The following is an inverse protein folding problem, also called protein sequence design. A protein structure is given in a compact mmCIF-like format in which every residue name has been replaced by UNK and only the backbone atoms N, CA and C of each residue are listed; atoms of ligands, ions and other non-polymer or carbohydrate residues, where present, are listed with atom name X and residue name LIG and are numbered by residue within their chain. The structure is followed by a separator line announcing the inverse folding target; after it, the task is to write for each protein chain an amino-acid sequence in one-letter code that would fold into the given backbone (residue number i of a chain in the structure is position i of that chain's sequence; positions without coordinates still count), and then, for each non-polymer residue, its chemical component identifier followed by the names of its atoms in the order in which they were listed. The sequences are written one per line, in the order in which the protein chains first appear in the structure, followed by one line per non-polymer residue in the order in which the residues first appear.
data_IF_045989962786
#
_entry.id   IF_045989962786
#
_cell.length_a   1.000
_cell.length_b   1.000
_cell.length_c   1.000
_cell.angle_alpha   90.00
_cell.angle_beta   90.00
_cell.angle_gamma   90.00
#
_symmetry.space_group_name_H-M   'P 1'
#
loop_
_entity.id
_entity.type
_entity.pdbx_description
1 polymer ?
#
# COMPACT_ATOMS: atom_id res chain seq x y z
N UNK A 1 44.88 -57.97 -15.39
CA UNK A 1 44.50 -57.72 -14.21
C UNK A 1 42.85 -57.55 -13.91
N UNK A 2 42.01 -58.07 -13.94
CA UNK A 2 40.25 -57.47 -13.94
C UNK A 2 40.51 -57.26 -12.22
N UNK A 3 39.39 -55.82 -12.32
CA UNK A 3 38.80 -55.48 -10.77
C UNK A 3 37.92 -56.13 -10.83
N UNK A 4 37.45 -56.84 -9.23
CA UNK A 4 36.68 -57.44 -8.99
C UNK A 4 35.33 -56.31 -8.96
N UNK A 5 33.95 -57.07 -9.14
CA UNK A 5 32.76 -56.67 -9.41
C UNK A 5 32.14 -56.83 -8.11
N UNK A 6 31.90 -55.34 -7.51
CA UNK A 6 30.90 -54.95 -6.11
C UNK A 6 29.33 -55.08 -6.35
N UNK A 7 28.87 -55.82 -5.42
CA UNK A 7 27.36 -56.45 -5.42
C UNK A 7 26.19 -55.10 -5.74
N UNK A 8 25.43 -54.65 -6.51
CA UNK A 8 24.30 -53.88 -6.32
C UNK A 8 23.18 -54.12 -5.86
N UNK A 9 22.80 -54.05 -3.76
CA UNK A 9 21.50 -54.59 -3.92
C UNK A 9 21.05 -53.53 -4.10
N UNK A 10 19.53 -54.10 -4.79
CA UNK A 10 18.09 -53.07 -5.45
C UNK A 10 17.71 -53.64 -3.88
N UNK A 11 17.67 -52.52 -3.08
CA UNK A 11 16.40 -52.56 -1.87
C UNK A 11 15.37 -51.87 -2.04
N UNK A 12 14.34 -52.46 -2.52
CA UNK A 12 12.80 -51.87 -2.84
C UNK A 12 12.12 -51.73 -1.55
N UNK A 13 11.63 -51.14 -1.27
CA UNK A 13 10.54 -51.39 0.19
C UNK A 13 8.89 -51.66 -0.88
N UNK A 14 8.87 -52.64 0.01
CA UNK A 14 7.32 -53.39 -0.47
C UNK A 14 6.08 -52.21 0.61
N UNK A 15 4.99 -52.84 -0.23
CA UNK A 15 3.69 -51.74 0.01
C UNK A 15 3.58 -52.02 1.85
N UNK A 16 4.00 -53.56 2.13
CA UNK A 16 3.88 -53.34 3.79
C UNK A 16 4.56 -52.62 4.75
N UNK A 17 5.96 -52.40 3.73
CA UNK A 17 6.79 -51.52 4.76
C UNK A 17 6.18 -49.96 4.67
N UNK A 18 5.75 -49.44 3.89
CA UNK A 18 5.16 -47.99 4.02
C UNK A 18 4.24 -48.36 4.49
N UNK A 19 3.43 -49.01 4.89
CA UNK A 19 1.85 -48.83 5.85
C UNK A 19 2.25 -49.22 6.82
N UNK A 20 2.96 -49.34 7.64
CA UNK A 20 3.81 -50.09 9.08
C UNK A 20 4.39 -48.63 8.93
N UNK A 21 5.36 -47.98 8.45
CA UNK A 21 6.28 -46.72 8.72
C UNK A 21 4.61 -45.65 8.61
N UNK A 22 3.47 -45.49 8.17
CA UNK A 22 2.56 -44.80 8.10
C UNK A 22 1.93 -44.57 9.44
N UNK A 23 1.92 -46.15 10.30
CA UNK A 23 1.22 -45.89 11.47
C UNK A 23 2.16 -45.73 12.34
N UNK A 24 3.60 -45.91 12.47
CA UNK A 24 4.32 -45.18 13.59
C UNK A 24 4.23 -43.75 13.48
N UNK A 25 4.35 -42.97 12.30
CA UNK A 25 4.47 -41.38 12.22
C UNK A 25 2.65 -40.99 12.77
N UNK A 26 1.40 -41.20 12.90
CA UNK A 26 0.53 -40.72 13.35
C UNK A 26 0.26 -41.05 15.11
N UNK A 27 1.06 -41.90 15.81
CA UNK A 27 1.05 -41.67 16.92
C UNK A 27 1.87 -40.72 17.56
N UNK A 28 3.11 -40.23 17.09
CA UNK A 28 4.04 -39.44 17.45
C UNK A 28 3.83 -38.04 17.69
N UNK A 29 2.97 -37.38 17.01
CA UNK A 29 2.43 -35.93 17.02
C UNK A 29 1.20 -35.69 17.99
N UNK A 30 1.00 -36.36 19.44
CA UNK A 30 0.10 -36.25 20.02
C UNK A 30 0.72 -35.90 21.51
N UNK A 31 1.77 -35.44 21.80
CA UNK A 31 2.77 -35.01 22.64
C UNK A 31 3.25 -33.80 22.60
N UNK A 32 3.26 -32.83 21.30
CA UNK A 32 3.90 -31.66 21.49
C UNK A 32 2.48 -30.18 20.93
N UNK A 33 1.88 -29.67 22.16
CA UNK A 33 1.41 -28.84 21.92
C UNK A 33 1.76 -27.39 21.65
N UNK A 34 1.75 -27.30 20.15
CA UNK A 34 1.39 -25.89 19.37
C UNK A 34 0.51 -25.60 19.63
N UNK A 35 0.34 -25.07 20.37
CA UNK A 35 -1.29 -23.89 20.51
C UNK A 35 -0.93 -23.28 19.58
N UNK A 36 -1.34 -23.84 18.27
CA UNK A 36 -1.61 -22.76 17.45
C UNK A 36 -2.92 -21.68 17.60
N UNK A 37 -2.43 -20.87 18.12
CA UNK A 37 -3.71 -19.46 18.55
C UNK A 37 -4.24 -19.73 17.59
N UNK A 38 -5.32 -20.69 17.32
CA UNK A 38 -7.15 -20.12 16.73
C UNK A 38 -7.20 -19.11 17.57
N UNK A 39 -7.56 -17.81 17.09
CA UNK A 39 -8.04 -16.54 17.10
C UNK A 39 -9.24 -17.53 17.62
N UNK A 40 -9.58 -17.90 18.47
CA UNK A 40 -10.82 -18.25 19.32
C UNK A 40 -11.43 -16.98 19.24
N UNK A 41 -12.47 -16.60 18.33
CA UNK A 41 -13.55 -16.04 18.59
C UNK A 41 -14.17 -16.79 19.77
N UNK A 42 -14.14 -16.12 21.24
CA UNK A 42 -14.44 -16.88 22.14
C UNK A 42 -16.11 -16.78 22.17
N UNK A 43 -16.72 -17.83 22.02
CA UNK A 43 -18.26 -17.85 21.99
C UNK A 43 -18.44 -16.86 22.96
N UNK A 44 -19.36 -16.07 22.10
CA UNK A 44 -19.72 -14.97 22.87
C UNK A 44 -20.37 -13.75 22.10
N UNK A 45 -19.81 -13.18 20.58
CA UNK A 45 -20.47 -12.59 19.73
C UNK A 45 -19.91 -12.98 18.23
N UNK A 46 -20.38 -12.87 17.38
CA UNK A 46 -19.91 -12.87 15.93
C UNK A 46 -19.42 -11.17 15.54
N UNK A 47 -19.53 -10.45 16.43
CA UNK A 47 -19.09 -9.09 15.67
C UNK A 47 -17.43 -8.88 16.06
N UNK A 48 -17.15 -8.27 14.93
CA UNK A 48 -15.58 -7.81 14.50
C UNK A 48 -15.31 -6.56 15.01
N UNK A 49 -14.51 -6.21 15.64
CA UNK A 49 -14.17 -4.84 16.69
C UNK A 49 -12.85 -3.77 15.71
N UNK A 50 -13.84 -3.15 14.86
CA UNK A 50 -12.09 -1.82 14.35
C UNK A 50 -12.11 -1.20 15.40
N UNK A 51 -10.90 -0.93 15.09
CA UNK A 51 -9.73 0.12 15.53
C UNK A 51 -9.59 1.15 14.36
N UNK A 52 -9.13 2.66 14.24
CA UNK A 52 -9.03 3.21 12.93
C UNK A 52 -8.34 4.22 13.67
N UNK A 53 -6.85 4.14 12.71
CA UNK A 53 -5.70 5.02 13.22
C UNK A 53 -5.58 5.87 11.86
N UNK A 54 -5.49 7.15 12.13
CA UNK A 54 -5.65 8.43 10.87
C UNK A 54 -7.28 8.84 10.91
N UNK A 55 -7.73 10.02 11.05
CA UNK A 55 -9.23 10.45 11.22
C UNK A 55 -9.33 11.37 9.81
N UNK A 56 -8.66 11.71 8.54
CA UNK A 56 -8.84 12.22 8.30
C UNK A 56 -9.80 12.19 7.12
N UNK A 57 -9.45 12.66 5.88
CA UNK A 57 -10.99 12.50 4.63
C UNK A 57 -11.59 10.77 4.48
N UNK A 58 -9.70 10.31 3.68
CA UNK A 58 -10.32 9.29 3.52
C UNK A 58 -10.18 8.43 4.61
N UNK A 59 -9.59 8.62 5.68
CA UNK A 59 -9.54 7.28 6.95
C UNK A 59 -11.50 7.24 7.57
N UNK A 60 -12.02 8.23 7.50
CA UNK A 60 -13.44 8.57 7.73
C UNK A 60 -14.00 7.55 6.67
N UNK A 61 -13.52 7.69 5.41
CA UNK A 61 -14.38 7.19 4.53
C UNK A 61 -14.24 5.92 4.31
N UNK A 62 -12.53 5.01 5.23
CA UNK A 62 -12.50 4.00 5.03
C UNK A 62 -13.45 3.04 6.01
N UNK A 63 -13.58 3.71 6.94
CA UNK A 63 -14.40 3.27 8.32
C UNK A 63 -15.88 3.18 7.86
N UNK A 64 -16.58 3.95 6.97
CA UNK A 64 -17.86 3.94 6.39
C UNK A 64 -17.95 2.93 5.45
N UNK A 65 -16.74 2.44 4.47
CA UNK A 65 -16.89 1.53 3.83
C UNK A 65 -16.42 0.16 4.36
N UNK A 66 -15.62 -0.06 5.26
CA UNK A 66 -15.57 -1.23 6.46
C UNK A 66 -16.85 -1.52 6.71
N UNK A 67 -17.67 -0.58 7.35
CA UNK A 67 -18.96 -0.86 7.74
C UNK A 67 -19.99 -1.25 7.46
N UNK A 68 -19.93 -0.78 5.70
CA UNK A 68 -20.51 -0.90 4.53
C UNK A 68 -20.81 -2.79 4.73
N UNK A 69 -19.37 -2.76 4.24
CA UNK A 69 -18.72 -4.58 3.89
C UNK A 69 -19.14 -5.42 5.25
N UNK A 70 -19.34 -4.85 6.16
CA UNK A 70 -19.93 -5.62 7.08
C UNK A 70 -20.58 -5.43 7.89
N UNK A 71 -21.62 -6.31 8.13
CA UNK A 71 -22.98 -5.64 9.01
C UNK A 71 -22.42 -6.09 10.54
N UNK A 72 -22.03 -6.86 10.53
CA UNK A 72 -21.34 -7.62 11.59
C UNK A 72 -20.11 -6.97 12.38
N UNK A 73 -20.18 -5.45 12.04
CA UNK A 73 -18.52 -5.09 12.45
C UNK A 73 -18.65 -3.87 13.40
N UNK A 74 -18.10 -3.81 14.59
CA UNK A 74 -18.63 -2.34 15.40
C UNK A 74 -17.47 -1.46 15.62
N UNK A 75 -17.47 -0.10 15.14
CA UNK A 75 -15.89 0.87 15.59
C UNK A 75 -15.82 1.42 17.01
N UNK A 76 -14.29 0.77 17.87
CA UNK A 76 -14.97 0.39 19.14
C UNK A 76 -13.71 1.76 19.67
N UNK A 77 -12.61 1.98 18.69
CA UNK A 77 -11.57 2.75 18.90
C UNK A 77 -10.85 3.79 17.78
N UNK A 78 -10.64 4.82 18.19
CA UNK A 78 -10.07 5.69 17.29
C UNK A 78 -8.40 6.53 17.67
N UNK A 79 -7.73 6.76 16.67
CA UNK A 79 -6.53 7.65 16.61
C UNK A 79 -6.52 8.71 15.47
N UNK A 80 -6.21 10.00 16.21
CA UNK A 80 -5.42 11.03 15.14
C UNK A 80 -4.37 11.43 15.71
N UNK A 81 -3.30 12.18 15.30
CA UNK A 81 -2.76 12.92 15.62
C UNK A 81 -2.74 14.25 16.42
N UNK A 82 -4.31 14.82 15.79
CA UNK A 82 -5.00 15.80 15.97
C UNK A 82 -6.44 15.88 16.45
N UNK A 83 -6.61 16.20 17.52
CA UNK A 83 -7.90 16.21 18.30
C UNK A 83 -9.14 16.43 17.63
N UNK A 84 -9.26 17.99 16.24
CA UNK A 84 -10.10 18.51 15.82
C UNK A 84 -10.63 17.31 14.75
N UNK A 85 -9.69 16.49 14.51
CA UNK A 85 -9.73 15.22 13.27
C UNK A 85 -10.81 14.23 13.50
N UNK A 86 -9.81 13.81 14.55
CA UNK A 86 -10.75 12.65 15.36
C UNK A 86 -12.16 13.09 15.73
N UNK A 87 -12.36 14.05 16.66
CA UNK A 87 -13.63 14.41 16.93
C UNK A 87 -14.58 14.47 15.69
N UNK A 88 -14.24 15.29 14.95
CA UNK A 88 -15.21 15.94 13.74
C UNK A 88 -15.20 14.14 12.49
N UNK A 89 -14.48 12.94 12.54
CA UNK A 89 -14.51 11.93 12.12
C UNK A 89 -15.53 11.18 12.96
N UNK A 90 -15.01 11.01 14.12
CA UNK A 90 -16.51 10.02 15.22
C UNK A 90 -17.88 10.64 15.23
N UNK A 91 -18.03 12.41 14.86
CA UNK A 91 -19.28 12.80 15.11
C UNK A 91 -20.28 12.34 13.61
N UNK A 92 -18.90 12.43 12.44
CA UNK A 92 -19.63 11.62 11.02
C UNK A 92 -19.83 10.23 11.44
N UNK A 93 -19.17 9.42 11.45
CA UNK A 93 -19.55 8.06 11.33
C UNK A 93 -20.38 7.50 12.42
N UNK A 94 -20.66 8.48 13.87
CA UNK A 94 -21.77 8.59 14.63
C UNK A 94 -23.21 8.68 13.82
N UNK A 95 -23.12 9.59 13.33
CA UNK A 95 -24.65 10.32 12.40
C UNK A 95 -24.82 9.15 10.93
N UNK A 96 -23.95 8.12 11.05
CA UNK A 96 -24.00 7.39 9.88
C UNK A 96 -24.76 5.83 10.48
N UNK A 97 -23.96 5.74 11.20
CA UNK A 97 -23.92 4.69 11.93
C UNK A 97 -24.02 4.12 13.12
N UNK A 98 -25.20 4.80 13.94
CA UNK A 98 -25.42 5.37 15.57
C UNK A 98 -25.51 4.12 16.25
N UNK A 99 -25.79 2.60 16.21
CA UNK A 99 -25.79 1.33 16.69
C UNK A 99 -24.42 0.68 16.35
N UNK A 100 -23.55 1.19 15.62
CA UNK A 100 -22.54 0.37 15.38
C UNK A 100 -21.03 1.20 15.83
N UNK A 101 -20.96 2.27 16.36
CA UNK A 101 -20.04 3.13 17.12
C UNK A 101 -20.12 2.91 18.19
N UNK A 102 -19.32 2.47 19.24
CA UNK A 102 -19.36 2.04 20.79
C UNK A 102 -17.79 2.70 21.23
N UNK A 103 -17.26 3.71 20.31
CA UNK A 103 -16.45 5.02 20.69
C UNK A 103 -16.79 5.69 21.96
N UNK A 104 -16.08 5.54 22.84
CA UNK A 104 -16.25 6.67 24.34
C UNK A 104 -14.94 7.48 24.13
N UNK A 105 -15.23 8.42 25.45
CA UNK A 105 -14.34 9.17 25.23
C UNK A 105 -12.89 8.68 25.89
N UNK A 106 -12.37 7.59 26.47
CA UNK A 106 -11.32 6.89 26.68
C UNK A 106 -10.72 5.81 26.06
N UNK A 107 -11.73 6.07 24.20
CA UNK A 107 -11.28 5.22 23.22
C UNK A 107 -11.36 6.22 22.40
N UNK A 108 -10.93 7.30 22.09
CA UNK A 108 -10.25 8.32 21.43
C UNK A 108 -8.81 8.62 21.81
N UNK A 109 -8.06 8.79 21.35
CA UNK A 109 -6.83 8.86 21.50
C UNK A 109 -6.36 9.55 20.48
N UNK A 110 -4.91 10.52 20.70
CA UNK A 110 -4.45 11.43 19.97
C UNK A 110 -3.15 11.64 20.17
N UNK A 111 -2.38 12.71 19.10
CA UNK A 111 -1.02 12.67 19.38
C UNK A 111 -0.34 11.32 18.72
N UNK A 112 1.46 11.29 18.76
CA UNK A 112 1.91 9.92 17.96
C UNK A 112 2.01 9.05 18.34
N UNK A 113 1.52 8.48 19.67
CA UNK A 113 1.17 7.33 20.50
C UNK A 113 -0.45 6.47 20.20
N UNK A 114 -1.10 7.73 19.55
CA UNK A 114 -2.77 7.02 19.41
C UNK A 114 -2.38 5.80 19.15
N UNK A 115 -1.63 5.29 18.51
CA UNK A 115 -1.85 4.09 17.38
C UNK A 115 -1.66 2.95 18.54
N UNK A 116 -0.53 3.02 19.73
CA UNK A 116 -0.42 1.91 20.63
C UNK A 116 -1.58 1.60 21.26
N UNK A 117 -2.56 2.79 21.75
CA UNK A 117 -3.94 2.83 22.59
C UNK A 117 -5.10 2.03 21.81
N UNK A 118 -4.76 2.51 20.84
CA UNK A 118 -5.98 1.74 19.55
C UNK A 118 -5.65 -0.33 19.38
N UNK A 119 -4.44 -0.60 19.16
CA UNK A 119 -4.22 -2.04 19.31
C UNK A 119 -4.66 -2.60 20.73
N UNK A 120 -4.23 -1.55 21.99
CA UNK A 120 -4.53 -1.95 23.08
C UNK A 120 -6.08 -2.12 23.62
N UNK A 121 -6.54 -1.60 22.50
CA UNK A 121 -8.51 -1.60 22.76
C UNK A 121 -9.07 -2.98 22.64
N UNK A 122 -8.31 -3.92 22.81
CA UNK A 122 -9.44 -5.22 22.49
C UNK A 122 -9.89 -5.49 20.60
N UNK A 123 -8.85 -4.43 19.50
CA UNK A 123 -9.40 -4.57 18.23
C UNK A 123 -9.11 -5.90 17.86
N UNK A 124 -10.02 -6.54 16.54
CA UNK A 124 -9.84 -7.54 15.64
C UNK A 124 -8.75 -7.15 14.59
N UNK A 125 -9.79 -5.78 14.49
CA UNK A 125 -8.83 -5.59 12.63
C UNK A 125 -8.67 -3.86 13.15
N UNK A 126 -7.76 -3.44 12.40
CA UNK A 126 -7.14 -2.46 12.38
C UNK A 126 -7.23 -1.38 11.02
N UNK A 127 -8.01 -0.13 10.68
CA UNK A 127 -7.89 0.43 9.80
C UNK A 127 -6.78 1.82 9.94
N UNK A 128 -5.50 1.62 8.79
CA UNK A 128 -4.29 2.25 8.99
C UNK A 128 -4.55 3.49 7.67
N UNK A 129 -5.12 4.64 8.01
CA UNK A 129 -5.23 5.70 6.91
C UNK A 129 -4.59 6.92 6.85
N UNK A 130 -3.54 7.33 8.32
CA UNK A 130 -2.32 8.14 8.64
C UNK A 130 -1.64 8.46 7.14
N UNK A 131 -0.70 9.59 7.43
CA UNK A 131 -0.14 9.45 5.81
C UNK A 131 1.11 8.31 6.11
N UNK A 132 1.34 8.41 4.33
CA UNK A 132 2.52 7.16 3.72
C UNK A 132 3.45 7.10 4.77
N UNK A 133 4.25 7.75 5.57
CA UNK A 133 5.40 7.91 6.43
C UNK A 133 5.07 6.91 7.67
N UNK A 134 4.01 6.84 7.96
CA UNK A 134 4.01 6.49 9.33
C UNK A 134 3.29 4.67 9.12
N UNK A 135 2.64 4.56 8.29
CA UNK A 135 2.47 3.20 7.54
C UNK A 135 3.04 2.23 8.03
N UNK A 136 4.68 1.82 7.88
CA UNK A 136 5.48 0.69 8.28
C UNK A 136 5.31 0.77 9.80
N UNK A 137 5.28 1.58 10.56
CA UNK A 137 5.75 1.39 12.19
C UNK A 137 4.27 0.90 12.41
N UNK A 138 3.00 1.55 12.04
CA UNK A 138 1.91 1.03 12.66
C UNK A 138 1.63 -0.25 12.10
N UNK A 139 1.49 -0.51 10.51
CA UNK A 139 1.61 -2.13 10.51
C UNK A 139 2.13 -2.60 10.76
N UNK A 140 4.04 -2.85 10.83
CA UNK A 140 4.61 -3.63 12.53
C UNK A 140 3.65 -3.73 13.66
N UNK A 141 3.63 -2.52 13.93
CA UNK A 141 2.62 -3.22 15.39
C UNK A 141 1.16 -3.58 15.60
N UNK A 142 1.02 -3.27 14.88
CA UNK A 142 -0.63 -4.37 14.48
C UNK A 142 0.02 -5.69 14.22
N UNK A 143 0.39 -5.90 12.96
CA UNK A 143 0.77 -7.27 12.93
C UNK A 143 1.09 -8.38 14.23
N UNK A 144 2.44 -7.44 14.83
CA UNK A 144 3.18 -8.02 16.15
C UNK A 144 2.15 -8.20 17.22
N UNK A 145 1.10 -7.53 17.60
CA UNK A 145 -0.38 -7.10 18.13
C UNK A 145 -1.03 -8.63 17.95
N UNK A 146 -0.71 -9.46 16.76
CA UNK A 146 -1.72 -10.07 16.24
C UNK A 146 -3.35 -9.54 15.92
N UNK A 147 -3.53 -8.65 14.90
CA UNK A 147 -4.39 -7.95 14.24
C UNK A 147 -4.69 -8.17 12.79
N UNK A 148 -5.72 -7.95 12.57
CA UNK A 148 -5.84 -8.03 10.92
C UNK A 148 -5.60 -6.50 10.74
N UNK A 149 -5.33 -6.45 9.53
CA UNK A 149 -5.04 -4.70 8.52
C UNK A 149 -5.84 -4.78 7.11
N UNK A 150 -6.37 -3.81 7.58
CA UNK A 150 -6.47 -2.61 5.82
C UNK A 150 -5.29 -1.93 6.26
N UNK A 151 -4.82 -1.63 5.07
CA UNK A 151 -3.45 -0.59 4.94
C UNK A 151 -4.00 0.15 3.78
N UNK A 152 -4.02 1.62 3.96
CA UNK A 152 -4.32 2.73 2.81
C UNK A 152 -2.86 2.68 2.08
N UNK A 153 -2.98 3.16 1.00
CA UNK A 153 -2.16 3.26 -0.08
C UNK A 153 -0.97 4.62 -0.10
N UNK A 154 -0.17 4.91 -0.46
CA UNK A 154 1.03 4.03 -0.54
C UNK A 154 1.42 3.44 1.03
N UNK A 155 2.51 2.55 1.17
CA UNK A 155 2.31 2.08 2.35
C UNK A 155 4.18 2.64 2.69
N UNK A 156 4.52 3.33 2.21
CA UNK A 156 5.55 3.90 2.72
C UNK A 156 6.16 4.91 2.03
N UNK A 157 7.32 6.15 2.08
CA UNK A 157 7.86 6.80 1.75
C UNK A 157 9.55 6.87 1.17
N UNK A 158 9.52 5.83 1.43
CA UNK A 158 11.28 5.60 1.41
C UNK A 158 11.89 3.63 0.90
N UNK A 159 12.68 3.22 1.10
CA UNK A 159 13.42 2.17 0.60
C UNK A 159 12.96 1.67 2.36
N UNK A 160 13.88 1.87 3.43
CA UNK A 160 14.06 0.98 4.85
C UNK A 160 11.92 0.78 5.08
N UNK A 161 11.16 2.07 4.85
CA UNK A 161 9.94 1.71 5.37
C UNK A 161 9.33 0.92 4.23
N UNK A 162 9.53 0.39 2.79
CA UNK A 162 8.88 -0.06 2.04
C UNK A 162 10.10 -2.02 2.73
N UNK A 163 10.81 -2.10 2.95
CA UNK A 163 11.88 -3.24 3.72
C UNK A 163 10.68 -3.58 4.82
N UNK A 164 10.26 -2.83 5.84
CA UNK A 164 9.66 -3.16 7.29
C UNK A 164 8.78 -3.24 6.47
N UNK A 165 7.87 -3.32 5.64
CA UNK A 165 6.25 -3.07 5.29
C UNK A 165 6.45 -5.08 4.73
N UNK A 166 7.79 -5.52 4.04
CA UNK A 166 8.06 -6.89 3.30
C UNK A 166 7.90 -7.43 4.64
N UNK A 167 8.65 -7.20 5.71
CA UNK A 167 9.04 -8.18 6.82
C UNK A 167 7.73 -8.54 8.03
N UNK A 168 6.87 -7.49 7.65
CA UNK A 168 5.46 -7.38 8.53
C UNK A 168 4.77 -8.25 7.37
N UNK A 169 4.12 -7.89 5.96
CA UNK A 169 3.87 -9.10 5.53
C UNK A 169 4.23 -10.40 5.64
N UNK A 170 5.43 -10.73 5.76
CA UNK A 170 5.81 -12.24 6.23
C UNK A 170 5.71 -12.54 7.76
N UNK A 171 5.62 -11.34 8.65
CA UNK A 171 5.21 -12.18 9.68
C UNK A 171 3.63 -12.67 10.22
N UNK A 172 2.49 -11.52 9.10
CA UNK A 172 1.36 -11.68 8.87
C UNK A 172 1.09 -13.05 8.63
N UNK A 173 1.58 -13.53 7.36
CA UNK A 173 1.81 -14.50 6.61
C UNK A 173 1.70 -16.11 8.07
N UNK A 174 3.10 -15.58 8.61
CA UNK A 174 2.92 -16.91 9.48
C UNK A 174 2.30 -16.69 10.85
N UNK A 175 2.00 -15.78 11.28
CA UNK A 175 0.68 -15.88 12.59
C UNK A 175 -0.59 -15.95 11.57
N UNK A 176 -0.85 -15.85 10.58
CA UNK A 176 -2.38 -16.32 9.89
C UNK A 176 -2.95 -15.28 9.57
N UNK A 177 -2.65 -13.86 9.76
CA UNK A 177 -3.39 -12.67 9.49
C UNK A 177 -3.55 -11.85 8.23
N UNK A 178 -4.94 -11.31 8.26
CA UNK A 178 -5.20 -10.73 6.85
C UNK A 178 -4.57 -9.65 6.43
N UNK A 179 -4.01 -8.89 5.74
CA UNK A 179 -3.58 -7.73 5.38
C UNK A 179 -4.37 -7.78 3.97
N UNK A 180 -5.09 -6.49 3.87
CA UNK A 180 -5.81 -5.84 2.44
C UNK A 180 -5.31 -4.66 1.87
N UNK A 181 -4.74 -4.17 0.85
CA UNK A 181 -4.01 -3.12 0.78
C UNK A 181 -5.16 -2.44 -0.20
N UNK A 182 -5.28 -0.22 0.72
CA UNK A 182 -6.29 0.23 -0.24
C UNK A 182 -5.88 0.74 -1.69
N UNK A 183 -5.33 -0.25 -2.30
CA UNK A 183 -4.86 -0.16 -4.32
C UNK A 183 -6.29 -0.75 -4.35
N UNK A 184 -7.44 0.05 -4.07
CA UNK A 184 -8.93 -0.30 -4.77
C UNK A 184 -8.89 -0.64 -5.95
N UNK A 185 -8.27 -0.28 -6.87
CA UNK A 185 -8.39 -1.25 -8.45
C UNK A 185 -8.51 -2.34 -8.50
N UNK A 186 -7.56 -3.13 -7.51
CA UNK A 186 -7.44 -4.29 -7.81
C UNK A 186 -8.67 -4.96 -7.85
N UNK A 187 -9.47 -4.32 -6.89
CA UNK A 187 -11.24 -4.87 -6.78
C UNK A 187 -12.12 -4.38 -7.79
N UNK A 188 -11.94 -3.67 -8.31
CA UNK A 188 -12.72 -2.75 -9.05
C UNK A 188 -12.92 -3.45 -10.46
N UNK A 189 -14.14 -4.06 -10.66
CA UNK A 189 -14.38 -5.56 -11.33
C UNK A 189 -14.15 -4.85 -13.08
N UNK A 190 -14.31 -3.89 -13.15
CA UNK A 190 -13.82 -3.94 -14.65
C UNK A 190 -12.14 -3.91 -14.98
N UNK A 191 -11.58 -3.41 -14.05
CA UNK A 191 -10.27 -3.21 -14.02
C UNK A 191 -9.76 -4.93 -14.00
N UNK A 192 -10.12 -5.38 -12.85
CA UNK A 192 -9.76 -7.02 -12.82
C UNK A 192 -9.88 -7.84 -13.91
N UNK A 193 -11.31 -7.72 -14.71
CA UNK A 193 -11.67 -8.53 -15.66
C UNK A 193 -10.33 -8.22 -16.88
N UNK A 194 -10.04 -6.86 -17.25
CA UNK A 194 -9.33 -6.61 -18.20
C UNK A 194 -7.96 -6.87 -18.08
N UNK A 195 -7.10 -6.85 -17.01
CA UNK A 195 -6.10 -7.27 -16.12
C UNK A 195 -6.31 -8.47 -16.54
N UNK A 196 -7.21 -8.98 -15.75
CA UNK A 196 -7.11 -10.97 -15.85
C UNK A 196 -6.80 -11.59 -17.53
N UNK A 197 -7.79 -10.86 -18.44
CA UNK A 197 -7.94 -11.28 -19.97
C UNK A 197 -6.16 -10.78 -20.43
N UNK A 198 -5.36 -9.83 -20.09
CA UNK A 198 -4.13 -9.42 -20.57
C UNK A 198 -3.03 -10.50 -20.21
N UNK A 199 -3.61 -10.93 -18.89
CA UNK A 199 -2.44 -12.40 -17.88
C UNK A 199 -2.75 -13.58 -19.09
N UNK A 200 -4.01 -13.49 -19.37
CA UNK A 200 -4.49 -14.81 -20.52
C UNK A 200 -3.82 -14.11 -21.42
N UNK A 201 -3.02 -13.54 -22.32
CA UNK A 201 -2.42 -13.12 -23.37
C UNK A 201 -3.17 -12.99 -24.29
N UNK A 202 -4.37 -12.32 -23.84
CA UNK A 202 -5.43 -10.96 -24.93
C UNK A 202 -4.51 -10.43 -26.14
N UNK A 203 -3.76 -9.89 -25.26
CA UNK A 203 -2.75 -8.94 -25.74
C UNK A 203 -1.40 -9.69 -26.86
N UNK A 204 -1.31 -10.69 -26.41
CA UNK A 204 0.04 -11.18 -26.55
C UNK A 204 1.01 -10.77 -25.30
N UNK A 205 2.39 -10.58 -25.86
CA UNK A 205 3.43 -10.13 -25.25
C UNK A 205 3.30 -8.38 -24.75
N UNK A 206 3.36 -8.13 -23.87
CA UNK A 206 3.42 -6.78 -23.57
C UNK A 206 4.68 -6.03 -23.80
N UNK A 207 4.43 -5.07 -24.66
CA UNK A 207 5.36 -4.40 -25.54
C UNK A 207 6.12 -2.82 -24.77
N UNK A 208 4.97 -2.73 -24.35
CA UNK A 208 4.88 -0.97 -23.84
C UNK A 208 3.84 -0.83 -23.05
N UNK A 209 3.58 -0.19 -21.82
CA UNK A 209 2.55 0.08 -21.14
C UNK A 209 2.66 1.74 -20.81
N UNK A 210 1.77 2.54 -20.97
CA UNK A 210 1.39 4.08 -21.13
C UNK A 210 0.49 4.32 -20.08
N UNK A 211 0.92 5.14 -19.21
CA UNK A 211 0.24 5.71 -18.02
C UNK A 211 0.01 6.87 -17.81
N UNK A 212 -0.86 7.97 -17.98
CA UNK A 212 -1.16 9.25 -17.57
C UNK A 212 -1.84 9.46 -16.34
N UNK A 213 -1.58 10.46 -15.74
CA UNK A 213 -2.79 10.99 -14.28
C UNK A 213 -1.95 12.24 -13.89
N UNK A 214 -2.85 12.90 -14.95
CA UNK A 214 -2.84 14.46 -15.00
C UNK A 214 -3.77 15.35 -14.32
N UNK A 215 -3.68 15.65 -13.23
CA UNK A 215 -5.07 16.44 -13.01
C UNK A 215 -4.62 17.94 -12.31
N UNK A 216 -5.40 18.56 -11.85
CA UNK A 216 -5.51 19.66 -10.86
C UNK A 216 -4.70 19.44 -9.45
N UNK A 217 -4.02 20.63 -9.03
CA UNK A 217 -3.74 20.87 -8.15
C UNK A 217 -4.28 20.37 -6.96
N UNK A 218 -3.43 19.70 -6.02
CA UNK A 218 -3.62 19.07 -4.67
C UNK A 218 -3.02 19.33 -3.83
N UNK A 219 -3.76 19.66 -2.15
CA UNK A 219 -2.68 20.09 -0.96
C UNK A 219 -2.61 21.59 -0.96
N UNK A 220 -1.49 21.85 -0.28
CA UNK A 220 -0.84 23.85 0.08
C UNK A 220 -2.09 24.02 1.28
N UNK A 221 -1.59 24.62 1.99
CA UNK A 221 -1.82 25.30 2.94
C UNK A 221 -1.14 26.60 3.49
N UNK A 222 -1.47 27.32 3.71
CA UNK A 222 -0.98 28.55 4.34
C UNK A 222 -0.48 28.28 5.51
N UNK A 223 0.80 29.04 5.75
CA UNK A 223 1.43 29.15 7.05
C UNK A 223 0.74 29.96 8.45
N UNK A 224 0.18 29.09 9.24
CA UNK A 224 -0.40 29.34 10.60
C UNK A 224 0.52 29.97 11.63
N UNK A 225 0.98 30.93 12.31
CA UNK A 225 2.03 31.25 12.89
C UNK A 225 1.90 30.41 14.30
N UNK A 226 0.73 30.04 14.88
CA UNK A 226 0.65 29.16 15.66
C UNK A 226 0.85 27.99 15.94
N UNK A 227 1.50 27.15 14.85
CA UNK A 227 1.65 25.91 14.51
C UNK A 227 3.23 26.25 14.89
N UNK A 228 3.84 24.62 15.42
CA UNK A 228 4.94 24.08 15.40
C UNK A 228 5.40 23.96 14.20
N UNK A 229 6.63 24.24 13.21
CA UNK A 229 7.06 23.27 12.28
C UNK A 229 6.70 22.13 11.98
N UNK A 230 6.50 20.99 12.89
CA UNK A 230 5.98 19.64 12.77
C UNK A 230 4.50 19.47 13.03
N UNK A 231 3.69 20.59 13.71
CA UNK A 231 2.12 20.90 13.24
C UNK A 231 1.72 21.61 11.71
N UNK A 232 2.60 22.22 11.33
CA UNK A 232 2.17 22.61 10.25
C UNK A 232 2.68 21.60 9.11
N UNK A 233 3.55 21.10 8.97
CA UNK A 233 3.93 19.62 8.23
C UNK A 233 3.02 18.71 8.29
N UNK A 234 2.50 18.48 9.44
CA UNK A 234 1.52 17.38 9.55
C UNK A 234 0.43 17.84 9.24
N UNK A 235 -0.11 18.84 9.35
CA UNK A 235 -1.54 19.28 8.66
C UNK A 235 -1.25 19.64 6.88
N UNK A 236 -0.49 20.27 6.42
CA UNK A 236 0.05 20.16 5.31
C UNK A 236 0.81 18.96 4.09
N UNK A 237 0.64 17.77 5.22
CA UNK A 237 1.50 16.55 4.65
C UNK A 237 1.38 16.07 3.44
N UNK A 238 0.70 16.14 2.57
CA UNK A 238 0.45 15.72 0.92
C UNK A 238 1.54 16.61 0.60
N UNK A 239 1.89 18.30 0.90
CA UNK A 239 3.13 19.06 -0.05
C UNK A 239 4.40 18.86 1.03
N UNK A 240 4.74 17.69 1.84
CA UNK A 240 5.99 17.09 2.07
C UNK A 240 6.36 15.43 1.68
N UNK A 241 7.24 16.11 0.90
CA UNK A 241 7.88 14.07 0.88
C UNK A 241 8.29 13.48 1.95
N UNK A 242 8.94 13.79 2.89
CA UNK A 242 8.52 12.72 3.93
C UNK A 242 7.60 12.24 4.56
N UNK A 243 6.56 12.63 4.37
CA UNK A 243 5.12 12.32 4.80
C UNK A 243 4.18 11.60 3.64
N UNK A 244 4.17 11.89 2.14
CA UNK A 244 3.47 12.02 1.60
C UNK A 244 4.17 10.85 0.30
N UNK A 245 5.63 10.65 0.52
CA UNK A 245 6.49 10.43 -0.71
C UNK A 245 6.85 11.09 -1.98
N UNK A 246 5.95 12.33 -2.12
CA UNK A 246 5.77 13.24 -3.41
C UNK A 246 3.90 12.55 -4.18
N UNK A 247 3.56 13.20 -4.92
CA UNK A 247 2.25 13.18 -5.60
C UNK A 247 2.56 11.90 -6.57
N UNK A 248 3.76 11.17 -6.70
CA UNK A 248 3.77 10.41 -7.64
C UNK A 248 3.88 8.71 -7.03
N UNK A 249 4.14 9.42 -6.08
CA UNK A 249 4.09 8.06 -4.85
C UNK A 249 2.74 8.09 -4.58
N UNK A 250 2.04 8.82 -3.93
CA UNK A 250 1.10 9.42 -2.89
C UNK A 250 -0.31 9.03 -4.04
N UNK A 251 -0.55 9.87 -5.11
CA UNK A 251 -1.35 9.89 -6.20
C UNK A 251 -1.63 8.88 -7.29
N UNK A 252 -0.47 8.92 -8.01
CA UNK A 252 0.03 8.18 -9.49
C UNK A 252 0.44 6.73 -9.10
N UNK A 253 0.79 6.18 -7.76
CA UNK A 253 0.54 5.06 -7.52
C UNK A 253 -0.59 3.72 -8.08
N UNK A 254 -1.76 4.53 -8.18
CA UNK A 254 -3.37 3.96 -8.77
C UNK A 254 -2.84 3.52 -10.43
N UNK A 255 -2.24 4.07 -10.90
CA UNK A 255 -1.51 3.91 -12.45
C UNK A 255 -0.52 2.46 -11.75
N UNK A 256 0.57 3.11 -11.76
CA UNK A 256 1.85 2.17 -11.40
C UNK A 256 1.08 0.97 -10.70
N UNK A 257 0.28 0.71 -10.16
CA UNK A 257 0.20 -0.61 -9.66
C UNK A 257 -0.85 -1.52 -10.39
N UNK A 258 -1.59 -1.08 -11.44
CA UNK A 258 -2.63 -1.64 -12.28
C UNK A 258 -1.05 -2.36 -13.49
N UNK A 259 -0.36 -1.54 -13.94
CA UNK A 259 1.40 -1.94 -14.58
C UNK A 259 1.91 -2.87 -13.99
N UNK A 260 2.39 -2.86 -12.50
CA UNK A 260 2.70 -3.77 -11.67
C UNK A 260 2.01 -5.47 -11.88
N UNK A 261 0.89 -4.78 -11.59
CA UNK A 261 -0.18 -6.35 -11.66
C UNK A 261 -0.20 -6.63 -13.29
N UNK A 262 0.10 -6.06 -14.20
CA UNK A 262 0.04 -6.55 -15.33
C UNK A 262 1.54 -7.40 -15.88
N UNK A 263 2.57 -6.83 -15.56
CA UNK A 263 3.85 -7.32 -15.34
C UNK A 263 3.74 -8.81 -13.81
N UNK A 264 3.06 -9.46 -13.14
CA UNK A 264 3.01 -9.80 -11.98
C UNK A 264 3.62 -9.59 -11.06
N UNK A 265 3.40 -8.30 -10.36
CA UNK A 265 4.39 -7.58 -9.48
C UNK A 265 6.24 -7.65 -9.76
N UNK A 266 6.13 -8.09 -11.29
CA UNK A 266 7.57 -8.40 -11.38
C UNK A 266 8.23 -7.03 -10.95
N UNK A 267 9.54 -6.62 -10.60
CA UNK A 267 9.90 -5.60 -10.62
C UNK A 267 10.68 -5.10 -11.79
N UNK A 268 10.90 -4.00 -12.37
CA UNK A 268 11.43 -3.51 -13.29
C UNK A 268 13.43 -3.38 -12.86
N UNK A 269 13.62 -3.65 -14.06
CA UNK A 269 15.48 -3.55 -13.95
C UNK A 269 15.77 -2.58 -13.34
N UNK A 270 15.27 -1.33 -14.12
CA UNK A 270 16.16 0.17 -14.09
C UNK A 270 14.94 0.88 -14.45
N UNK A 271 15.27 2.24 -13.75
CA UNK A 271 14.32 3.74 -14.43
C UNK A 271 15.00 4.49 -14.74
N UNK A 272 14.69 5.87 -15.27
CA UNK A 272 15.85 7.07 -15.86
C UNK A 272 14.28 8.02 -15.82
N UNK A 273 13.92 9.31 -15.51
CA UNK A 273 12.78 10.11 -16.15
C UNK A 273 13.68 11.74 -15.67
N UNK A 274 12.62 12.56 -15.96
CA UNK A 274 12.59 13.74 -15.42
C UNK A 274 11.18 14.32 -15.32
N UNK A 275 11.57 15.22 -14.09
CA UNK A 275 10.60 16.09 -13.66
C UNK A 275 11.31 17.35 -12.87
N UNK A 276 9.87 17.98 -12.32
CA UNK A 276 10.43 19.04 -11.45
C UNK A 276 9.36 19.84 -10.94
N UNK A 277 9.22 21.08 -10.31
CA UNK A 277 8.28 22.21 -9.47
C UNK A 277 8.20 23.77 -10.92
N UNK A 278 7.15 23.69 -11.42
CA UNK A 278 7.05 24.88 -11.76
C UNK A 278 5.60 25.62 -11.66
N UNK A 279 4.88 25.10 -10.83
CA UNK A 279 3.38 25.65 -10.46
C UNK A 279 3.13 25.93 -8.67
N UNK A 280 4.26 24.94 -8.12
CA UNK A 280 4.15 24.69 -7.04
C UNK A 280 5.22 25.96 -6.21
N UNK A 281 5.50 26.68 -6.75
CA UNK A 281 6.57 27.63 -6.14
C UNK A 281 6.03 29.01 -4.97
N UNK A 282 5.08 28.88 -4.66
CA UNK A 282 4.56 29.79 -3.44
C UNK A 282 4.98 28.56 -2.21
N UNK A 283 5.77 29.60 -1.36
CA UNK A 283 6.52 29.36 -0.16
C UNK A 283 6.23 29.62 1.34
N UNK A 284 5.64 29.20 2.02
CA UNK A 284 5.99 27.59 2.41
C UNK A 284 4.65 27.00 2.03
N UNK A 285 3.81 27.14 1.84
CA UNK A 285 2.44 26.69 1.39
C UNK A 285 2.48 25.29 0.20
N UNK A 286 3.60 25.26 -0.51
CA UNK A 286 3.55 24.09 -0.95
C UNK A 286 4.79 23.31 -0.41
N UNK A 287 5.39 23.00 0.22
CA UNK A 287 6.11 22.15 1.06
C UNK A 287 7.30 22.32 0.10
N UNK A 288 8.00 20.73 -0.19
CA UNK A 288 9.42 20.22 -0.83
C UNK A 288 8.91 19.57 -1.95
N UNK A 289 7.73 18.96 -2.69
CA UNK A 289 7.57 17.94 -3.53
C UNK A 289 7.41 18.76 -4.92
N UNK A 290 7.57 17.89 -6.15
CA UNK A 290 7.64 18.05 -7.53
C UNK A 290 6.24 18.48 -7.88
N UNK A 291 5.40 18.84 -8.84
CA UNK A 291 4.50 19.08 -9.37
C UNK A 291 4.28 18.09 -10.78
N UNK A 292 5.20 17.93 -11.71
CA UNK A 292 5.46 17.01 -12.63
C UNK A 292 6.40 15.85 -12.54
N UNK A 293 5.70 14.61 -12.71
CA UNK A 293 6.97 13.50 -13.15
C UNK A 293 6.85 12.71 -14.48
N UNK A 294 7.80 12.44 -15.45
CA UNK A 294 8.19 11.48 -16.33
C UNK A 294 9.15 10.06 -16.04
N UNK A 295 8.64 9.68 -16.16
CA UNK A 295 9.41 8.36 -15.88
C UNK A 295 9.26 6.71 -17.22
N UNK A 296 10.78 6.83 -17.12
CA UNK A 296 10.44 5.17 -18.35
C UNK A 296 11.29 4.13 -17.01
N UNK A 297 10.80 2.67 -17.02
CA UNK A 297 10.50 2.30 -16.25
C UNK A 297 11.15 0.61 -17.52
N UNK A 298 12.20 0.34 -17.00
CA UNK A 298 12.69 -0.93 -18.01
C UNK A 298 12.33 -2.42 -17.32
N UNK A 299 11.62 -3.34 -17.90
CA UNK A 299 11.49 -4.34 -17.46
C UNK A 299 12.71 -5.45 -17.92
N UNK A 300 13.07 -6.94 -17.51
CA UNK A 300 14.33 -7.90 -18.22
C UNK A 300 13.71 -8.50 -19.27
N UNK A 301 12.06 -8.48 -19.44
CA UNK A 301 11.84 -8.57 -21.12
C UNK A 301 12.19 -7.72 -21.97
N UNK A 302 12.44 -6.58 -22.10
CA UNK A 302 12.38 -5.00 -22.67
C UNK A 302 11.11 -4.33 -22.83
N UNK A 303 9.99 -5.02 -21.84
CA UNK A 303 9.27 -4.16 -21.79
C UNK A 303 9.36 -2.54 -21.19
N UNK A 304 8.53 -1.50 -21.56
CA UNK A 304 8.98 -0.49 -21.17
C UNK A 304 7.71 0.37 -20.14
N UNK A 305 7.17 0.81 -19.27
CA UNK A 305 6.45 1.76 -18.98
C UNK A 305 6.68 3.06 -19.11
N UNK A 306 6.15 3.85 -20.10
CA UNK A 306 6.14 5.14 -19.95
C UNK A 306 5.04 5.84 -18.94
N UNK A 307 5.37 6.45 -17.51
CA UNK A 307 4.37 6.80 -16.59
C UNK A 307 4.86 8.58 -16.44
N UNK A 308 3.57 9.11 -16.78
CA UNK A 308 3.25 10.59 -16.63
C UNK A 308 2.38 11.19 -15.85
N UNK A 309 2.45 11.94 -14.84
CA UNK A 309 1.67 12.40 -14.02
C UNK A 309 1.78 14.03 -13.41
N UNK A 310 0.74 14.52 -12.96
CA UNK A 310 1.19 16.40 -13.32
C UNK A 310 -0.24 17.07 -12.34
N UNK A 311 -0.07 17.79 -11.70
CA UNK A 311 -0.21 18.28 -11.04
C UNK A 311 -0.84 19.99 -11.09
N UNK A 312 -1.15 20.11 -12.21
CA UNK A 312 -1.45 21.77 -12.88
C UNK A 312 -2.87 22.10 -12.61
N UNK A 313 -3.05 23.18 -12.59
CA UNK A 313 -4.71 23.55 -12.36
C UNK A 313 -4.67 24.65 -13.91
N UNK A 314 -5.66 24.55 -14.69
CA UNK A 314 -5.91 25.00 -15.97
C UNK A 314 -5.34 24.32 -17.09
N UNK A 315 -4.67 22.99 -17.08
CA UNK A 315 -4.40 22.20 -17.95
C UNK A 315 -5.31 20.90 -18.18
N UNK A 316 -5.13 20.80 -19.29
CA UNK A 316 -5.71 19.33 -19.14
C UNK A 316 -5.97 18.25 -18.77
N UNK A 317 -6.84 17.36 -18.25
CA UNK A 317 -6.74 16.08 -17.55
C UNK A 317 -6.64 15.35 -18.34
N UNK A 318 -6.38 14.28 -17.96
CA UNK A 318 -6.13 12.61 -18.11
C UNK A 318 -5.94 11.87 -17.15
N UNK A 319 -6.39 10.34 -16.85
CA UNK A 319 -6.02 9.74 -15.93
C UNK A 319 -6.66 8.63 -17.12
N UNK A 320 -5.22 8.10 -17.57
CA UNK A 320 -5.61 6.88 -18.37
C UNK A 320 -4.41 5.48 -18.62
N UNK A 321 -4.73 4.34 -18.09
CA UNK A 321 -3.48 3.23 -18.45
C UNK A 321 -3.74 2.27 -19.41
N UNK A 322 -2.66 2.35 -20.59
CA UNK A 322 -3.04 1.99 -22.23
C UNK A 322 -1.71 0.80 -21.90
N UNK A 323 -1.98 -0.50 -22.58
CA UNK A 323 -1.19 -1.45 -22.55
C UNK A 323 -0.98 -1.75 -24.40
N UNK A 324 0.36 -1.85 -24.87
CA UNK A 324 0.75 -2.30 -26.37
C UNK A 324 0.87 -3.56 -26.61
N UNK A 325 0.61 -4.41 -26.74
CA UNK A 325 1.49 -5.80 -27.26
C UNK A 325 1.37 -6.17 -28.45
N UNK A 326 1.84 -7.86 -28.92
CA UNK A 326 2.07 -8.25 -29.87
C UNK A 326 0.57 -8.50 -30.74
N UNK A 327 0.04 -8.35 -30.48
CA UNK A 327 -1.80 -9.46 -30.70
C UNK A 327 -2.70 -8.22 -30.39
N UNK A 328 -2.58 -6.94 -29.98
CA UNK A 328 -3.50 -5.72 -30.04
C UNK A 328 -2.97 -4.74 -28.42
N UNK A 329 -4.23 -4.53 -27.76
CA UNK A 329 -3.65 -3.18 -26.88
C UNK A 329 -5.19 -3.71 -25.82
N UNK A 330 -4.87 -3.33 -25.02
CA UNK A 330 -5.75 -3.10 -23.73
C UNK A 330 -5.85 -1.95 -23.01
N UNK A 331 -6.89 -0.96 -22.98
CA UNK A 331 -7.39 0.05 -22.71
C UNK A 331 -7.79 -0.21 -20.89
N UNK A 332 -7.23 -0.24 -20.03
CA UNK A 332 -7.92 -0.54 -18.65
C UNK A 332 -8.26 0.52 -17.85
N UNK A 333 -7.89 2.19 -18.68
CA UNK A 333 -8.50 2.85 -18.07
C UNK A 333 -8.61 4.24 -19.28
N UNK A 334 -10.16 4.90 -19.35
CA UNK A 334 -11.17 4.79 -18.53
C UNK A 334 -11.89 3.55 -19.42
N UNK A 335 -11.54 2.51 -20.34
CA UNK A 335 -12.66 2.10 -20.77
C UNK A 335 -13.06 0.60 -20.88
N UNK A 336 -12.16 -0.38 -20.07
CA UNK A 336 -11.55 -1.57 -19.94
C UNK A 336 -12.26 -2.60 -20.39
N UNK A 337 -11.20 -2.36 -22.07
CA UNK A 337 -11.17 -2.79 -23.35
C UNK A 337 -10.00 -3.36 -23.87
N UNK A 338 -10.38 -4.29 -24.94
CA UNK A 338 -8.93 -5.18 -25.39
C UNK A 338 -9.49 -4.57 -26.97
N UNK A 339 -8.79 -4.37 -27.70
CA UNK A 339 -8.37 -4.06 -29.38
C UNK A 339 -7.62 -4.81 -29.87
N UNK A 340 -7.79 -5.49 -30.83
CA UNK A 340 -7.17 -6.44 -31.90
C UNK A 340 -7.57 -7.54 -32.38
N UNK A 341 -6.44 -8.69 -32.21
CA UNK A 341 -7.13 -10.03 -32.63
C UNK A 341 -8.35 -10.14 -31.92
N UNK A 342 -8.56 -10.17 -29.88
CA UNK A 342 -9.48 -10.46 -29.27
C UNK A 342 -9.79 -9.61 -28.98
N UNK A 343 -11.24 -8.68 -30.02
CA UNK A 343 -12.03 -7.94 -29.23
C UNK A 343 -12.51 -8.06 -28.16
N UNK A 344 -12.54 -7.24 -27.13
CA UNK A 344 -13.79 -7.68 -25.62
C UNK A 344 -13.58 -6.09 -25.13
N UNK A 345 -14.79 -6.15 -24.42
CA UNK A 345 -15.49 -5.22 -23.70
C UNK A 345 -15.75 -5.23 -22.52
N UNK A 346 -15.62 -4.76 -21.42
CA UNK A 346 -16.59 -5.27 -19.60
C UNK A 346 -17.59 -4.36 -20.04
N UNK A 347 -18.74 -5.35 -19.49
CA UNK A 347 -20.60 -4.82 -19.63
C UNK A 347 -20.91 -4.69 -18.66
N UNK A 348 -20.53 -5.26 -17.36
CA UNK A 348 -20.51 -5.61 -16.35
C UNK A 348 -20.78 -3.84 -15.69
N UNK A 349 -21.16 -3.97 -14.04
CA UNK A 349 -21.35 -2.99 -12.88
C UNK A 349 -19.74 -3.27 -12.36
N UNK A 350 -19.32 -2.15 -12.33
CA UNK A 350 -17.74 -1.55 -11.84
C UNK A 350 -17.54 -2.03 -10.51
N UNK A 351 -18.25 -1.88 -9.74
CA UNK A 351 -18.45 -2.33 -8.25
C UNK A 351 -18.48 -0.78 -7.30
N UNK A 352 -18.50 -0.90 -6.21
CA UNK A 352 -17.39 0.21 -5.21
C UNK A 352 -16.44 -0.48 -4.84
N UNK A 353 -15.32 -0.41 -5.20
CA UNK A 353 -14.61 -0.62 -5.04
C UNK A 353 -13.45 -0.46 -3.96
N UNK A 354 -14.05 0.77 -2.85
CA UNK A 354 -13.69 0.74 -1.53
C UNK A 354 -14.47 0.23 -0.78
N UNK A 355 -15.85 -0.68 -0.79
CA UNK A 355 -15.85 -1.56 -0.15
C UNK A 355 -15.93 -2.42 -0.84
N UNK A 356 -15.61 -2.94 -1.56
CA UNK A 356 -15.21 -4.61 -2.49
C UNK A 356 -13.82 -4.92 -1.45
N UNK A 357 -12.51 -3.66 -1.35
CA UNK A 357 -11.39 -4.22 -0.36
C UNK A 357 -11.78 -4.41 0.95
N UNK A 358 -13.10 -4.07 1.28
CA UNK A 358 -13.30 -4.46 3.05
C UNK A 358 -13.96 -5.69 2.59
N UNK A 359 -15.09 -6.07 1.95
CA UNK A 359 -15.51 -7.21 2.07
C UNK A 359 -14.84 -8.30 1.96
N UNK A 360 -13.65 -8.21 1.14
CA UNK A 360 -12.55 -8.85 0.62
C UNK A 360 -11.56 -9.35 2.23
N UNK A 361 -11.33 -8.46 2.79
CA UNK A 361 -10.56 -8.58 4.19
C UNK A 361 -11.81 -8.91 5.14
N UNK A 362 -13.22 -8.98 5.01
CA UNK A 362 -13.89 -9.38 6.62
C UNK A 362 -14.01 -10.80 5.99
N UNK A 363 -14.45 -11.05 4.69
CA UNK A 363 -14.57 -12.33 4.27
C UNK A 363 -13.19 -13.37 4.17
N UNK A 364 -12.12 -13.13 3.75
CA UNK A 364 -11.32 -13.56 4.95
C UNK A 364 -10.83 -14.15 5.76
N UNK A 365 -10.74 -13.05 6.87
CA UNK A 365 -11.15 -13.56 8.36
C UNK A 365 -12.26 -14.20 8.30
N UNK A 366 -13.44 -13.89 8.23
CA UNK A 366 -14.79 -14.82 8.47
C UNK A 366 -14.71 -16.41 8.20
N UNK A 367 -13.90 -16.87 6.96
CA UNK A 367 -13.98 -17.86 6.55
C UNK A 367 -12.03 -18.32 7.15
N UNK A 368 -11.63 -17.93 7.84
CA UNK A 368 -10.00 -18.17 8.28
C UNK A 368 -9.23 -18.66 7.28
N UNK A 369 -9.44 -18.09 5.94
CA UNK A 369 -8.52 -17.94 4.79
C UNK A 369 -8.44 -16.85 4.47
N UNK A 370 -6.84 -16.69 4.93
CA UNK A 370 -6.28 -15.21 5.44
C UNK A 370 -5.79 -14.56 3.99
N UNK A 371 -5.65 -13.39 3.59
CA UNK A 371 -5.49 -12.99 2.66
C UNK A 371 -3.96 -12.21 2.74
N UNK A 372 -2.99 -12.12 2.23
CA UNK A 372 -2.07 -11.08 2.24
C UNK A 372 -1.37 -10.18 0.90
N UNK A 373 -2.26 -9.19 1.00
CA UNK A 373 -1.52 -8.28 -0.01
C UNK A 373 -0.26 -7.25 0.23
N UNK A 374 0.58 -7.76 1.16
CA UNK A 374 1.75 -6.88 1.61
C UNK A 374 2.88 -6.86 0.88
N UNK A 375 2.86 -7.99 -0.20
CA UNK A 375 4.35 -8.13 -1.03
C UNK A 375 3.67 -7.03 -2.53
N UNK A 376 2.76 -7.49 -2.83
CA UNK A 376 2.52 -6.41 -4.09
C UNK A 376 2.41 -4.83 -3.39
N UNK A 377 1.71 -4.80 -2.57
CA UNK A 377 1.33 -3.23 -2.32
C UNK A 377 2.94 -2.69 -2.30
N UNK A 378 3.84 -3.38 -1.41
CA UNK A 378 5.02 -2.77 -1.03
C UNK A 378 6.02 -2.49 -2.52
N UNK A 379 5.62 -3.52 -3.58
CA UNK A 379 6.16 -3.45 -4.65
C UNK A 379 5.63 -2.09 -5.50
N UNK A 380 4.17 -2.45 -5.53
CA UNK A 380 3.77 -0.83 -6.11
C UNK A 380 4.54 -0.11 -5.42
N UNK A 381 4.42 0.32 -4.30
CA UNK A 381 4.74 1.35 -3.66
C UNK A 381 6.04 1.86 -3.89
N UNK A 382 7.21 0.71 -3.61
CA UNK A 382 8.56 0.69 -4.36
C UNK A 382 8.65 1.38 -6.12
N UNK A 383 7.84 1.09 -6.95
CA UNK A 383 7.46 0.83 -7.99
C UNK A 383 7.71 2.88 -8.14
N UNK A 384 6.63 3.23 -7.63
CA UNK A 384 6.34 5.02 -7.47
C UNK A 384 7.80 6.03 -6.83
N UNK A 385 7.91 4.95 -5.36
CA UNK A 385 9.70 5.64 -4.50
C UNK A 385 10.70 5.48 -6.29
N UNK A 386 10.62 4.52 -6.45
CA UNK A 386 11.80 4.78 -7.42
C UNK A 386 11.65 5.96 -8.62
N UNK A 387 10.25 5.98 -9.02
CA UNK A 387 10.02 7.44 -10.02
C UNK A 387 10.56 8.79 -9.64
N UNK A 388 9.84 8.86 -7.89
CA UNK A 388 10.76 9.87 -7.41
C UNK A 388 12.42 9.88 -7.84
N UNK A 389 12.80 9.00 -7.17
CA UNK A 389 14.16 8.75 -6.71
C UNK A 389 15.18 9.03 -8.12
N UNK A 390 14.53 9.14 -9.49
CA UNK A 390 15.13 9.48 -10.55
C UNK A 390 15.10 10.42 -10.96
N UNK A 391 13.81 10.92 -10.55
CA UNK A 391 13.21 12.51 -11.24
C UNK A 391 14.07 13.54 -10.05
N UNK A 392 14.37 12.77 -8.29
CA UNK A 392 14.63 14.08 -7.54
C UNK A 392 16.50 13.91 -7.75
N UNK A 393 16.79 12.90 -8.31
CA UNK A 393 18.73 12.64 -8.23
C UNK A 393 19.06 13.10 -9.90
N UNK A 394 17.84 13.20 -10.77
CA UNK A 394 18.32 13.08 -12.15
C UNK A 394 19.76 11.98 -12.89
N UNK A 395 19.51 10.66 -12.32
CA UNK A 395 20.06 9.48 -12.49
C UNK A 395 19.34 8.38 -12.61
N UNK A 396 19.60 7.33 -13.68
CA UNK A 396 19.33 6.22 -14.28
C UNK A 396 19.79 5.42 -12.51
N UNK A 397 18.65 4.42 -11.87
CA UNK A 397 18.58 4.31 -11.18
C UNK A 397 18.17 2.57 -11.13
N UNK A 398 18.83 1.53 -10.99
CA UNK A 398 17.96 -0.06 -10.53
C UNK A 398 17.29 -0.27 -9.65
N UNK A 399 16.10 -0.93 -9.57
CA UNK A 399 15.70 -1.88 -8.46
C UNK A 399 16.54 -1.85 -7.13
N UNK A 400 17.45 -2.44 -7.69
CA UNK A 400 18.26 -3.35 -6.38
C UNK A 400 18.75 -2.21 -5.48
N UNK A 401 19.14 -1.21 -6.34
CA UNK A 401 19.66 0.07 -6.12
C UNK A 401 18.61 0.76 -5.08
N UNK A 402 17.34 1.01 -5.68
CA UNK A 402 16.29 1.98 -4.95
C UNK A 402 15.48 1.10 -3.57
N UNK A 403 15.55 -0.10 -3.81
CA UNK A 403 14.85 -1.14 -2.99
C UNK A 403 15.92 -0.76 -1.72
N UNK A 404 17.25 -1.04 -1.44
CA UNK A 404 18.28 -1.21 -0.70
C UNK A 404 19.18 0.09 -0.38
N UNK A 405 18.59 1.11 -1.03
CA UNK A 405 18.63 2.63 -0.79
C UNK A 405 18.69 2.64 0.83
N UNK A 406 19.65 3.08 1.36
CA UNK A 406 20.25 3.84 3.21
C UNK A 406 19.10 5.31 3.66
N UNK A 407 18.45 5.69 2.46
CA UNK A 407 17.54 7.40 2.37
C UNK A 407 16.45 6.90 3.31
N UNK A 408 16.35 7.25 5.04
CA UNK A 408 15.33 7.24 5.98
C UNK A 408 15.05 8.85 5.92
N UNK A 409 13.84 8.84 5.42
CA UNK A 409 13.42 10.17 5.64
C UNK A 409 12.46 10.52 6.83
N UNK A 410 12.91 9.67 8.21
CA UNK A 410 12.10 10.03 9.12
C UNK A 410 12.85 10.41 10.37
N UNK A 411 11.71 11.74 10.89
CA UNK A 411 12.52 12.43 11.74
C UNK A 411 13.23 11.72 12.66
N UNK A 412 14.28 12.52 14.02
CA UNK A 412 15.06 12.19 14.95
C UNK A 412 14.13 11.93 16.13
N UNK A 413 12.88 11.99 16.10
CA UNK A 413 11.85 12.27 17.14
C UNK A 413 10.03 12.74 16.85
N UNK A 414 9.25 11.95 17.19
CA UNK A 414 8.25 12.46 16.84
C UNK A 414 6.98 13.41 18.14
N UNK A 415 7.45 14.17 18.12
CA UNK A 415 6.51 15.10 19.22
C UNK A 415 6.75 16.93 18.60
N UNK A 416 5.72 17.20 19.25
CA UNK A 416 5.32 18.57 18.57
C UNK A 416 6.68 19.59 18.28
N UNK A 417 7.35 19.36 19.87
CA UNK A 417 8.22 20.35 19.64
C UNK A 417 9.36 20.12 18.92
N UNK A 418 9.63 19.03 18.18
CA UNK A 418 10.96 17.91 17.10
C UNK A 418 10.70 18.93 16.11
N UNK A 419 11.80 18.54 15.52
CA UNK A 419 12.16 19.50 14.29
C UNK A 419 11.52 18.31 13.14
N UNK A 420 10.40 18.50 11.99
CA UNK A 420 10.84 17.39 10.54
C UNK A 420 11.76 17.29 10.20
N UNK A 421 12.09 16.35 9.36
CA UNK A 421 13.59 16.25 8.50
C UNK A 421 13.47 16.91 7.44
N UNK A 422 12.55 17.75 6.84
CA UNK A 422 12.95 18.93 5.86
C UNK A 422 12.41 20.52 6.69
N UNK A 423 13.08 21.26 7.18
CA UNK A 423 13.44 22.29 7.60
C UNK A 423 13.05 23.62 6.55
N UNK A 424 13.06 25.27 6.57
CA UNK A 424 12.48 26.27 5.74
C UNK A 424 13.93 26.52 6.36
N UNK A 425 14.41 27.45 5.33
CA UNK A 425 15.75 28.55 5.31
C UNK A 425 15.02 29.73 5.89
N UNK A 426 15.93 30.25 6.13
CA UNK A 426 15.88 31.57 7.01
C UNK A 426 14.23 32.98 6.32
N UNK A 427 14.50 32.74 5.09
CA UNK A 427 13.14 32.94 4.25
C UNK A 427 11.47 32.16 4.52
N UNK A 428 11.63 31.36 5.49
CA UNK A 428 11.10 30.42 4.68
C UNK A 428 10.42 29.53 3.69
N UNK A 429 11.55 29.02 3.09
CA UNK A 429 11.81 28.27 1.84
C UNK A 429 11.97 27.34 2.17
N UNK A 430 11.29 26.21 1.84
CA UNK A 430 12.00 24.77 2.05
C UNK A 430 12.94 24.06 1.07
N UNK A 431 13.43 23.63 1.37
CA UNK A 431 15.17 22.98 0.08
C UNK A 431 13.80 22.06 -1.23
N UNK A 432 14.01 22.10 -2.26
CA UNK A 432 13.47 21.36 -3.07
C UNK A 432 14.51 20.56 -3.98
N UNK A 433 14.30 19.14 -4.08
CA UNK A 433 15.04 18.50 -4.93
C UNK A 433 15.22 19.13 -6.10
N UNK A 434 16.68 19.07 -6.70
CA UNK A 434 17.85 19.16 -7.52
C UNK A 434 18.23 18.18 -8.61
N UNK A 435 17.44 17.80 -9.84
CA UNK A 435 18.62 16.96 -10.59
C UNK A 435 20.18 17.25 -10.86
N UNK A 436 20.69 16.20 -11.04
CA UNK A 436 22.42 16.83 -10.70
C UNK A 436 22.87 17.19 -9.49
N UNK A 437 22.12 17.86 -8.42
CA UNK A 437 22.81 18.15 -7.24
C UNK A 437 21.81 17.37 -6.17
N UNK A 438 20.88 16.67 -6.05
CA UNK A 438 20.54 15.79 -5.70
C UNK A 438 20.99 14.40 -4.97
N UNK A 439 21.25 14.00 -4.17
CA UNK A 439 22.68 12.59 -4.50
C UNK A 439 21.32 11.41 -3.92
N UNK A 440 21.68 10.57 -4.72
CA UNK A 440 21.03 9.43 -4.26
C UNK A 440 21.99 8.35 -3.15
N UNK A 441 21.18 8.24 -1.74
CA UNK A 441 21.67 7.57 -0.20
C UNK A 441 20.86 5.92 -0.39
#
# INVERSE_FOLDING_TARGET
MPRPDSPRTDWRPSRRDFLQASTVAAGGVLAGGLSLARSAHAAGSDVLKIGAIGCGGRGTGAIADAMNADKNSKLVAMADAFEDRLQGALKRIKTAFPDRVAVDQDHCFTGFDGYKKVLASGVDVVILAEPPHFRPMHLKAAVEAGKHVFCEKPVAVDGPGVRSVLASAELAQKKGLSIVSGLCWRYHHGTKATIERVLDGAIGDILVMQETYNTGMIGGRDRDPSLTEMQFQMRNWYCFAWLSGDHNVEQHIHSLDKSAWAMRDEPPLRAWGLGGRQVRTEQPRYGDIYDHHAVCYEYANGTRLYSFCRQHAGCWSDVTDTFIGTKGRARVLPSYEIEGQDKWKFKGEGGNMYVLEHEALFQSIRSGKPINNGVYMARSTMLAILGRMVNYTGQLLTWEQAINSQQDLSPKSYAWDANPPTMPDKDGKYPVAMPGVTKFV
#
